data_IF_584515702575
#
_entry.id   IF_584515702575
#
_cell.length_a   1.000
_cell.length_b   1.000
_cell.length_c   1.000
_cell.angle_alpha   90.00
_cell.angle_beta   90.00
_cell.angle_gamma   90.00
#
_symmetry.space_group_name_H-M   'P 1'
#
loop_
_entity.id
_entity.type
_entity.pdbx_description
1 polymer ?
#
# COMPACT_ATOMS: atom_id res chain seq x y z
N UNK A 1 9.32 17.78 11.50
CA UNK A 1 9.77 17.60 10.36
C UNK A 1 9.09 17.40 9.56
N UNK A 2 8.86 18.27 8.12
CA UNK A 2 7.91 17.71 7.08
C UNK A 2 8.44 16.42 6.21
N UNK A 3 7.77 15.39 6.07
CA UNK A 3 7.96 14.45 5.22
C UNK A 3 7.97 14.97 4.00
N UNK A 4 8.60 14.42 2.76
CA UNK A 4 8.71 15.23 1.53
C UNK A 4 6.87 15.31 1.13
N UNK A 5 6.69 16.29 0.69
CA UNK A 5 4.57 16.06 0.57
C UNK A 5 4.68 14.90 -1.06
N UNK A 6 5.41 14.89 -1.64
CA UNK A 6 5.20 13.74 -2.41
C UNK A 6 5.48 11.73 -1.51
N UNK A 7 6.13 12.16 -0.58
CA UNK A 7 6.13 10.54 -0.60
C UNK A 7 5.02 10.34 1.07
N UNK A 8 4.72 11.40 1.15
CA UNK A 8 3.43 11.50 2.57
C UNK A 8 2.37 10.63 1.95
N UNK A 9 1.57 10.13 1.04
CA UNK A 9 0.75 9.64 0.55
C UNK A 9 1.07 7.85 0.54
N UNK A 10 2.40 8.07 0.01
CA UNK A 10 2.82 6.55 0.03
C UNK A 10 3.02 5.88 1.56
N UNK A 11 3.70 6.42 2.23
CA UNK A 11 3.94 6.41 3.91
C UNK A 11 2.68 5.64 4.59
N UNK A 12 1.14 6.61 4.38
CA UNK A 12 0.26 6.83 4.86
C UNK A 12 -0.67 5.55 4.41
N UNK A 13 -0.01 5.34 3.29
CA UNK A 13 -0.99 3.48 2.62
C UNK A 13 0.44 2.57 3.49
N UNK A 14 0.95 2.50 3.31
CA UNK A 14 1.89 1.58 3.62
C UNK A 14 1.82 1.60 5.08
N UNK A 15 1.47 2.48 6.11
CA UNK A 15 1.48 2.31 7.27
C UNK A 15 -0.17 1.80 7.50
N UNK A 16 -0.95 1.79 6.54
CA UNK A 16 -2.45 1.05 7.14
C UNK A 16 -1.80 -0.33 6.86
N UNK A 17 -0.84 -0.74 5.71
CA UNK A 17 -0.98 -2.12 5.50
C UNK A 17 0.28 -2.76 6.58
N UNK A 18 0.80 -2.13 7.07
CA UNK A 18 1.96 -2.53 8.30
C UNK A 18 1.10 -2.66 9.64
N UNK A 19 -0.05 -1.89 9.72
CA UNK A 19 -0.82 -1.54 11.06
C UNK A 19 -1.67 -3.32 10.38
N UNK A 20 -2.24 -3.42 9.32
CA UNK A 20 -3.27 -4.75 9.05
C UNK A 20 -2.37 -5.79 9.70
N UNK A 21 -1.06 -5.60 9.28
CA UNK A 21 0.03 -7.59 9.61
C UNK A 21 0.47 -7.28 11.10
N UNK A 22 0.16 -6.10 11.72
CA UNK A 22 0.25 -5.78 13.04
C UNK A 22 2.38 -5.92 13.39
N UNK A 23 2.66 -4.88 12.45
CA UNK A 23 4.09 -4.98 12.54
C UNK A 23 4.70 -3.92 13.45
N UNK A 24 5.86 -4.06 14.16
CA UNK A 24 6.23 -3.30 15.27
C UNK A 24 6.92 -2.01 14.02
N UNK A 25 6.74 -0.85 13.89
CA UNK A 25 7.22 0.23 12.91
C UNK A 25 7.19 2.08 13.95
N UNK A 26 8.58 2.42 13.52
CA UNK A 26 8.64 3.96 14.13
C UNK A 26 8.04 4.54 13.01
N UNK A 27 7.18 5.09 12.54
CA UNK A 27 6.40 6.11 11.70
C UNK A 27 7.14 7.33 11.61
N UNK A 28 7.43 7.61 12.87
CA UNK A 28 8.57 8.71 13.11
C UNK A 28 9.84 8.38 12.02
N UNK A 29 10.78 7.60 12.65
CA UNK A 29 11.77 7.61 12.14
C UNK A 29 12.02 6.97 10.67
N UNK A 30 11.13 6.75 9.94
CA UNK A 30 10.68 6.31 8.75
C UNK A 30 10.78 7.77 7.82
N UNK A 31 9.80 8.38 8.51
CA UNK A 31 9.44 9.67 8.05
C UNK A 31 11.19 11.10 7.99
N UNK A 32 12.37 10.90 9.17
CA UNK A 32 13.27 11.14 9.30
C UNK A 32 14.42 10.69 8.27
N UNK A 33 14.34 9.34 7.97
CA UNK A 33 15.05 8.29 6.80
C UNK A 33 14.60 8.91 5.46
N UNK A 34 13.28 9.13 4.92
CA UNK A 34 12.82 9.50 3.68
C UNK A 34 13.24 10.73 3.37
N UNK A 35 13.51 11.84 4.34
CA UNK A 35 13.78 13.46 4.11
C UNK A 35 15.72 13.11 4.05
N UNK A 36 16.19 12.44 4.48
CA UNK A 36 17.97 12.27 3.80
C UNK A 36 18.05 11.48 2.44
N UNK A 37 17.30 10.77 2.35
CA UNK A 37 17.01 9.95 1.00
C UNK A 37 16.39 10.35 -0.45
N UNK A 38 15.80 11.78 -0.27
CA UNK A 38 15.22 12.68 -0.64
C UNK A 38 15.79 12.75 -2.57
N UNK A 39 17.04 12.56 -2.86
CA UNK A 39 17.75 12.44 -3.81
C UNK A 39 17.90 11.16 -4.48
N UNK A 40 17.43 9.77 -3.97
CA UNK A 40 17.50 9.00 -4.51
C UNK A 40 16.55 8.74 -5.50
N UNK A 41 16.55 7.84 -6.10
CA UNK A 41 15.17 7.66 -7.37
C UNK A 41 13.74 7.04 -6.50
N UNK A 42 12.77 8.01 -6.67
CA UNK A 42 11.39 6.96 -6.51
C UNK A 42 11.13 5.93 -5.69
N UNK A 43 11.87 5.26 -6.39
CA UNK A 43 11.78 3.33 -6.46
C UNK A 43 12.38 2.84 -5.78
N UNK A 44 13.70 3.48 -4.80
CA UNK A 44 14.40 3.31 -4.18
C UNK A 44 13.66 3.92 -2.94
N UNK A 45 13.78 5.10 -2.73
CA UNK A 45 12.99 5.41 -1.72
C UNK A 45 11.90 4.33 -1.39
N UNK A 46 10.73 4.47 -2.03
CA UNK A 46 9.56 3.33 -1.92
C UNK A 46 9.96 2.03 -1.20
N UNK A 47 11.21 1.44 -1.77
CA UNK A 47 11.61 0.33 -1.30
C UNK A 47 12.04 0.24 -0.06
N UNK A 48 12.82 0.89 0.18
CA UNK A 48 13.38 1.68 1.74
C UNK A 48 12.19 2.08 2.66
N UNK A 49 11.43 2.66 2.49
CA UNK A 49 10.39 2.70 3.37
C UNK A 49 9.25 1.32 3.42
N UNK A 50 9.22 1.14 2.35
CA UNK A 50 8.73 -0.56 2.89
C UNK A 50 9.26 -1.22 3.81
N UNK A 51 10.91 -1.09 3.45
CA UNK A 51 11.44 -2.34 4.19
C UNK A 51 11.52 -1.62 5.38
N UNK A 52 11.69 -0.71 5.73
CA UNK A 52 11.93 -0.04 6.94
C UNK A 52 10.54 -0.06 8.31
N UNK A 53 9.19 -0.54 7.59
CA UNK A 53 7.58 -0.52 8.14
C UNK A 53 8.04 -2.47 8.04
N UNK A 54 9.41 -2.78 7.79
CA UNK A 54 9.04 -4.84 7.76
C UNK A 54 8.68 -5.15 6.41
N UNK A 55 8.10 -4.45 6.15
CA UNK A 55 7.54 -4.92 4.38
C UNK A 55 8.38 -4.82 3.06
N UNK A 56 8.25 -6.28 2.70
CA UNK A 56 9.10 -6.05 1.19
C UNK A 56 7.84 -5.60 0.42
N UNK A 57 8.19 -4.81 -0.94
CA UNK A 57 7.26 -3.73 -1.59
C UNK A 57 7.58 -4.58 -3.48
N UNK A 58 6.64 -5.24 -4.18
CA UNK A 58 7.12 -5.60 -5.42
C UNK A 58 5.65 -4.75 -6.16
N UNK A 59 6.53 -4.03 -7.16
CA UNK A 59 5.51 -3.67 -8.27
C UNK A 59 4.95 -4.44 -8.80
N UNK A 60 3.53 -4.46 -9.45
CA UNK A 60 3.09 -5.06 -10.32
C UNK A 60 2.08 -4.02 -11.34
N UNK A 61 2.19 -4.42 -12.53
CA UNK A 61 1.02 -3.89 -13.87
C UNK A 61 -0.06 -3.94 -13.27
N UNK A 62 -1.22 -3.20 -13.41
CA UNK A 62 -2.54 -2.82 -13.08
C UNK A 62 -3.44 -4.04 -14.09
N UNK A 63 -2.76 -3.93 -15.53
CA UNK A 63 -3.30 -5.24 -16.08
C UNK A 63 -3.41 -6.59 -15.98
N UNK A 64 -1.93 -7.05 -15.29
CA UNK A 64 -1.52 -8.05 -14.82
C UNK A 64 -1.78 -8.45 -13.43
N UNK A 65 -2.82 -7.80 -12.86
CA UNK A 65 -3.29 -7.96 -11.49
C UNK A 65 -4.66 -8.46 -11.87
N UNK A 66 -4.89 -9.47 -12.23
CA UNK A 66 -6.33 -10.15 -11.59
C UNK A 66 -6.30 -9.77 -10.09
N UNK A 67 -7.59 -8.73 -9.99
CA UNK A 67 -7.47 -8.31 -8.22
C UNK A 67 -8.05 -9.83 -7.82
N UNK A 68 -7.47 -10.46 -7.36
CA UNK A 68 -7.72 -11.39 -6.01
C UNK A 68 -8.03 -11.12 -4.88
N UNK A 69 -8.97 -11.53 -4.20
CA UNK A 69 -9.47 -10.64 -2.73
C UNK A 69 -8.22 -11.43 -1.69
N UNK A 70 -7.48 -12.83 -2.33
CA UNK A 70 -6.49 -13.32 -1.52
C UNK A 70 -5.06 -12.51 -1.35
N UNK A 71 -4.93 -11.73 -2.28
CA UNK A 71 -3.98 -10.95 -2.74
C UNK A 71 -3.82 -9.34 -1.74
N UNK A 72 -4.96 -9.21 -0.96
CA UNK A 72 -5.56 -7.72 -0.01
C UNK A 72 -4.18 -7.99 0.63
N UNK A 73 -4.39 -6.97 1.76
CA UNK A 73 -4.04 -5.46 1.37
C UNK A 73 -3.18 -5.12 0.27
N UNK A 74 -3.37 -4.51 -0.84
CA UNK A 74 -2.60 -3.94 -1.94
C UNK A 74 -2.34 -2.26 -2.05
N UNK A 75 -1.41 -1.50 -1.99
CA UNK A 75 -1.10 -0.38 -2.54
C UNK A 75 -1.67 -0.10 -4.10
N UNK A 76 -2.72 0.94 -4.07
CA UNK A 76 -2.58 1.08 -5.80
C UNK A 76 -2.24 3.07 -6.08
N UNK A 77 -1.48 2.99 -6.81
CA UNK A 77 -1.24 4.48 -7.34
C UNK A 77 -2.57 4.42 -8.41
N UNK A 78 -3.16 5.50 -8.74
CA UNK A 78 -4.12 6.06 -9.58
C UNK A 78 -3.44 7.46 -10.17
N UNK A 79 -4.34 7.72 -11.33
CA UNK A 79 -4.40 8.79 -12.71
C UNK A 79 -3.86 10.26 -11.48
N UNK A 80 -3.15 10.86 -11.60
CA UNK A 80 -3.29 12.16 -10.81
C UNK A 80 -2.23 12.28 -9.37
N UNK A 81 -1.65 10.53 -9.13
CA UNK A 81 -0.76 10.60 -8.33
C UNK A 81 -1.20 10.24 -6.75
N UNK A 82 -2.87 10.19 -6.56
CA UNK A 82 -3.48 9.70 -5.76
C UNK A 82 -3.19 8.42 -5.50
N UNK A 83 -3.00 7.71 -3.79
CA UNK A 83 -2.46 6.83 -3.93
C UNK A 83 -3.61 6.32 -2.54
N UNK A 84 -4.16 5.00 -3.24
CA UNK A 84 -5.39 4.21 -1.96
C UNK A 84 -4.58 2.65 -1.56
N UNK A 85 -5.25 2.30 -0.73
CA UNK A 85 -5.04 0.88 0.07
C UNK A 85 -6.01 -0.09 -0.63
N UNK A 86 -6.32 -0.74 -1.04
CA UNK A 86 -7.40 -1.43 -1.37
C UNK A 86 -7.58 -2.89 0.07
N UNK A 87 -8.35 -2.62 0.38
CA UNK A 87 -8.59 -3.41 1.88
C UNK A 87 -9.11 -4.45 1.44
N UNK A 88 -10.55 -4.34 0.83
CA UNK A 88 -10.93 -5.53 0.42
C UNK A 88 -12.13 -5.85 -0.88
N UNK A 89 -12.13 -6.66 -1.38
CA UNK A 89 -13.73 -6.81 -2.17
C UNK A 89 -14.37 -7.73 -1.95
N UNK A 90 -15.41 -7.45 -2.47
CA UNK A 90 -16.78 -8.14 -2.29
C UNK A 90 -17.35 -9.00 -3.45
N UNK A 91 -17.78 -10.06 -3.18
CA UNK A 91 -18.42 -11.23 -4.20
C UNK A 91 -19.07 -10.55 -5.38
N UNK A 92 -19.58 -9.21 -5.03
CA UNK A 92 -20.24 -7.85 -6.19
C UNK A 92 -19.64 -7.62 -7.36
N UNK A 93 -18.21 -7.43 -7.04
CA UNK A 93 -17.24 -7.15 -7.73
C UNK A 93 -17.55 -5.61 -7.73
N UNK A 94 -17.47 -5.14 -6.12
CA UNK A 94 -17.13 -3.79 -5.04
C UNK A 94 -15.56 -3.91 -4.50
N UNK A 95 -14.96 -2.87 -4.47
CA UNK A 95 -13.70 -2.66 -3.77
C UNK A 95 -13.31 -1.53 -2.86
N UNK A 96 -13.54 -2.08 -1.87
CA UNK A 96 -13.21 -1.11 -0.94
C UNK A 96 -11.40 -0.57 -0.81
N UNK A 97 -11.52 0.63 -1.04
CA UNK A 97 -9.89 1.22 -0.67
C UNK A 97 -10.23 2.87 0.21
N UNK A 98 -8.86 2.37 0.81
CA UNK A 98 -8.68 3.65 1.81
C UNK A 98 -7.78 4.86 1.36
N UNK A 99 -8.27 6.01 0.73
CA UNK A 99 -7.24 6.83 0.23
C UNK A 99 -6.37 7.67 1.09
N UNK A 100 -5.42 7.65 1.08
CA UNK A 100 -3.73 8.26 1.55
C UNK A 100 -4.01 9.14 1.42
N UNK A 101 -4.47 10.13 2.98
CA UNK A 101 -5.00 11.23 3.36
C UNK A 101 -6.24 11.85 4.17
N UNK A 102 -7.11 10.90 3.91
CA UNK A 102 -8.77 11.10 4.07
C UNK A 102 -8.97 10.68 5.34
N UNK A 103 -8.00 10.32 6.25
CA UNK A 103 -8.16 9.97 7.43
C UNK A 103 -8.41 8.85 7.90
N UNK A 104 -8.47 7.89 7.48
CA UNK A 104 -8.85 6.67 7.08
C UNK A 104 -10.70 6.08 6.64
N UNK A 105 -11.04 7.40 6.35
CA UNK A 105 -12.08 6.80 5.50
C UNK A 105 -12.70 5.92 4.00
N UNK A 106 -13.31 5.35 4.17
CA UNK A 106 -13.11 3.81 2.73
C UNK A 106 -14.14 4.33 1.84
N UNK A 107 -13.79 3.97 0.71
CA UNK A 107 -14.30 4.48 -0.54
C UNK A 107 -14.69 3.55 -0.73
N UNK A 108 -15.78 3.01 -1.62
CA UNK A 108 -16.10 1.42 -2.52
C UNK A 108 -16.09 1.98 -4.00
N UNK A 109 -15.91 1.68 -4.81
CA UNK A 109 -15.78 1.40 -6.03
C UNK A 109 -16.03 0.08 -6.87
N UNK A 110 -16.81 0.79 -7.79
CA UNK A 110 -16.88 -0.99 -8.40
C UNK A 110 -15.33 -0.86 -9.47
N UNK A 111 -14.75 -2.69 -10.01
CA UNK A 111 -13.54 -2.59 -10.59
C UNK A 111 -13.57 -2.52 -11.43
N UNK A 112 -14.49 -1.71 -12.70
CA UNK A 112 -14.58 -0.99 -13.44
C UNK A 112 -13.75 0.61 -13.44
N UNK A 113 -14.17 0.90 -12.35
CA UNK A 113 -14.05 2.48 -12.25
C UNK A 113 -12.47 2.42 -11.63
N UNK A 114 -11.93 1.41 -10.55
CA UNK A 114 -10.57 1.17 -10.47
C UNK A 114 -10.05 0.73 -11.23
N UNK A 115 -9.99 -0.35 -12.27
CA UNK A 115 -9.52 0.00 -13.31
C UNK A 115 -9.10 0.89 -14.65
N UNK A 116 -10.23 1.93 -14.93
CA UNK A 116 -10.16 2.61 -15.33
C UNK A 116 -9.08 3.71 -15.00
N UNK A 117 -8.69 4.25 -13.54
CA UNK A 117 -8.11 5.16 -13.16
C UNK A 117 -6.42 4.32 -12.11
N UNK A 118 -6.45 3.32 -12.57
CA UNK A 118 -5.73 2.56 -11.95
C UNK A 118 -4.53 2.50 -13.03
N UNK A 119 -3.17 2.87 -12.66
CA UNK A 119 -1.69 3.03 -13.21
C UNK A 119 -1.24 2.04 -12.71
N UNK A 120 -0.53 2.19 -11.48
CA UNK A 120 -0.01 0.66 -10.68
C UNK A 120 -0.24 0.42 -9.56
N UNK A 121 -0.22 -1.40 -9.53
CA UNK A 121 -0.33 -1.75 -7.88
C UNK A 121 1.10 -1.91 -7.28
N UNK A 122 0.62 -2.25 -6.38
CA UNK A 122 1.99 -2.59 -5.29
C UNK A 122 1.66 -3.34 -4.54
N UNK A 123 2.28 -4.61 -4.51
CA UNK A 123 2.16 -6.06 -3.54
C UNK A 123 3.33 -5.36 -2.41
N UNK A 124 2.23 -5.30 -1.22
CA UNK A 124 3.07 -5.20 0.22
C UNK A 124 3.22 -6.14 0.94
N UNK A 125 3.92 -6.88 1.70
CA UNK A 125 4.03 -8.09 2.28
C UNK A 125 5.15 -8.35 3.56
N UNK A 126 5.12 -8.70 4.57
CA UNK A 126 5.96 -8.41 5.94
C UNK A 126 7.05 -9.52 5.57
N UNK A 127 8.51 -8.95 5.41
CA UNK A 127 9.17 -9.70 5.44
C UNK A 127 10.00 -10.86 6.28
N UNK A 128 9.42 -10.72 7.38
CA UNK A 128 10.17 -11.47 8.69
C UNK A 128 8.47 -11.95 8.98
N UNK A 129 7.93 -13.39 8.23
CA UNK A 129 7.16 -13.97 8.70
C UNK A 129 6.69 -14.60 10.16
N UNK A 130 5.63 -13.31 10.46
CA UNK A 130 4.54 -13.70 11.56
C UNK A 130 3.92 -14.98 10.82
N UNK A 131 3.24 -15.96 11.28
CA UNK A 131 3.06 -16.93 10.07
C UNK A 131 1.43 -16.76 9.99
N UNK A 132 1.52 -16.58 8.54
CA UNK A 132 0.81 -16.10 7.56
C UNK A 132 -0.76 -16.36 8.26
N UNK A 133 -1.62 -15.54 8.48
CA UNK A 133 -2.75 -15.74 9.03
C UNK A 133 -3.88 -15.96 8.17
N UNK A 134 -3.03 -16.62 6.83
CA UNK A 134 -3.72 -17.77 5.78
C UNK A 134 -3.91 -19.06 6.90
N UNK A 135 -5.10 -19.02 7.60
CA UNK A 135 -5.67 -20.28 8.80
C UNK A 135 -5.42 -21.27 7.81
N UNK A 136 -4.96 -22.54 8.55
CA UNK A 136 -4.51 -24.04 8.35
C UNK A 136 -6.14 -24.05 7.66
N UNK A 137 -5.64 -24.89 6.57
CA UNK A 137 -6.88 -25.69 6.09
C UNK A 137 -6.48 -26.65 6.44
N UNK A 138 -7.47 -27.43 7.27
CA UNK A 138 -7.25 -28.65 7.43
C UNK A 138 -9.37 -28.86 8.06
#
# INVERSE_FOLDING_TARGET
MKTHPQYEPWLQGMLIIAKHYRLDFSAEHVRVTINHESQSPRQLVLEEMARQLGLGMRVVAAEAVSLDPWRLPLLAEFTGGQIAVITRMDNEGNVSLQFSGDGGLETTLTLEALGTRLKTLLVLRPLESTPDARGRLH
#
